data_IF_043004617905
#
_entry.id   IF_043004617905
#
_cell.length_a   1.000
_cell.length_b   1.000
_cell.length_c   1.000
_cell.angle_alpha   90.00
_cell.angle_beta   90.00
_cell.angle_gamma   90.00
#
_symmetry.space_group_name_H-M   'P 1'
#
loop_
_entity.id
_entity.type
_entity.pdbx_description
1 polymer ?
#
# COMPACT_ATOMS: atom_id res chain seq x y z
N UNK A 1 9.26 9.45 -26.22
CA UNK A 1 9.46 10.09 -24.97
C UNK A 1 8.39 10.24 -23.80
N UNK A 2 6.94 10.49 -24.34
CA UNK A 2 5.73 10.74 -23.71
C UNK A 2 5.57 9.10 -23.00
N UNK A 3 5.84 8.41 -23.45
CA UNK A 3 5.29 6.68 -22.87
C UNK A 3 6.35 6.51 -21.56
N UNK A 4 7.73 7.02 -21.54
CA UNK A 4 8.34 6.81 -20.40
C UNK A 4 7.90 7.08 -18.58
N UNK A 5 7.83 8.43 -19.25
CA UNK A 5 6.55 9.47 -18.23
C UNK A 5 5.82 8.65 -17.41
N UNK A 6 5.03 8.03 -18.33
CA UNK A 6 3.55 7.44 -17.78
C UNK A 6 3.79 6.48 -16.93
N UNK A 7 5.17 5.16 -17.27
CA UNK A 7 5.55 4.28 -16.87
C UNK A 7 5.50 4.36 -15.14
N UNK A 8 6.97 5.53 -15.29
CA UNK A 8 7.29 5.91 -14.04
C UNK A 8 6.41 6.74 -13.13
N UNK A 9 5.30 7.32 -13.46
CA UNK A 9 3.92 7.50 -12.72
C UNK A 9 3.36 6.79 -12.03
N UNK A 10 2.90 5.83 -13.13
CA UNK A 10 2.53 4.43 -13.18
C UNK A 10 3.02 3.62 -12.14
N UNK A 11 4.41 3.47 -11.98
CA UNK A 11 4.72 2.44 -10.81
C UNK A 11 5.10 3.13 -9.61
N UNK A 12 5.36 4.41 -9.33
CA UNK A 12 4.87 5.11 -8.34
C UNK A 12 4.11 5.30 -7.53
N UNK A 13 2.87 5.57 -8.41
CA UNK A 13 1.36 5.24 -8.03
C UNK A 13 1.24 4.11 -7.59
N UNK A 14 1.20 2.82 -8.37
CA UNK A 14 1.18 1.24 -7.51
C UNK A 14 1.94 1.38 -6.13
N UNK A 15 2.83 1.50 -6.15
CA UNK A 15 3.98 1.40 -5.11
C UNK A 15 2.89 2.86 -3.89
N UNK A 16 2.55 3.59 -4.30
CA UNK A 16 2.05 4.42 -3.26
C UNK A 16 0.66 3.99 -2.88
N UNK A 17 0.03 3.57 -3.30
CA UNK A 17 -1.35 2.40 -3.45
C UNK A 17 -1.34 1.42 -2.89
N UNK A 18 -0.04 0.83 -2.79
CA UNK A 18 0.21 -0.21 -2.00
C UNK A 18 0.47 -0.52 -0.46
N UNK A 19 1.20 0.91 -0.30
CA UNK A 19 2.06 1.18 1.15
C UNK A 19 1.31 2.15 1.78
N UNK A 20 0.82 3.27 1.28
CA UNK A 20 0.43 4.56 1.84
C UNK A 20 -0.99 4.05 1.97
N UNK A 21 -2.01 3.32 1.46
CA UNK A 21 -3.39 3.27 1.47
C UNK A 21 -3.25 2.25 3.28
N UNK A 22 -2.66 1.03 3.11
CA UNK A 22 -3.00 -0.55 4.22
C UNK A 22 -2.62 0.67 5.43
N UNK A 23 -1.40 1.48 5.71
CA UNK A 23 -1.04 2.54 6.76
C UNK A 23 -2.01 3.85 7.27
N UNK A 24 -3.16 4.14 5.90
CA UNK A 24 -4.48 5.09 6.44
C UNK A 24 -5.06 3.99 6.73
N UNK A 25 -5.38 3.00 6.63
CA UNK A 25 -6.42 2.06 7.38
C UNK A 25 -6.37 1.64 8.51
N UNK A 26 -5.13 1.14 8.47
CA UNK A 26 -4.56 1.21 10.05
C UNK A 26 -4.81 2.57 11.00
N UNK A 27 -4.42 3.65 10.49
CA UNK A 27 -4.72 4.99 11.03
C UNK A 27 -6.30 5.00 11.49
N UNK A 28 -7.12 4.50 10.44
CA UNK A 28 -8.85 4.75 10.34
C UNK A 28 -9.36 4.10 11.35
N UNK A 29 -8.58 2.65 11.47
CA UNK A 29 -8.96 1.63 12.77
C UNK A 29 -8.66 2.27 13.78
N UNK A 30 -7.69 2.60 14.11
CA UNK A 30 -7.27 3.16 15.24
C UNK A 30 -8.10 4.84 15.85
N UNK A 31 -8.34 5.30 14.84
CA UNK A 31 -9.24 6.85 15.09
C UNK A 31 -10.70 6.24 15.40
N UNK A 32 -11.19 5.32 14.52
CA UNK A 32 -12.69 4.97 14.56
C UNK A 32 -12.23 3.57 15.43
N UNK A 33 -12.95 3.45 16.91
CA UNK A 33 -12.15 2.42 17.13
C UNK A 33 -13.08 0.96 16.87
N UNK A 34 -12.70 0.42 15.58
CA UNK A 34 -12.92 -0.82 15.19
C UNK A 34 -12.31 -1.81 16.27
N UNK A 35 -13.52 -2.66 16.96
CA UNK A 35 -12.81 -3.83 17.48
C UNK A 35 -12.59 -5.04 17.13
N UNK A 36 -13.06 -5.15 15.65
CA UNK A 36 -12.51 -6.36 14.64
C UNK A 36 -10.78 -6.39 14.33
N UNK A 37 -10.62 -7.51 15.05
CA UNK A 37 -9.15 -7.87 14.84
C UNK A 37 -8.13 -7.99 13.42
N UNK A 38 -9.76 -8.48 12.92
CA UNK A 38 -9.36 -8.91 11.49
C UNK A 38 -8.91 -7.55 10.38
N UNK A 39 -10.13 -6.58 11.21
CA UNK A 39 -9.08 -5.46 10.03
C UNK A 39 -7.64 -5.11 10.17
N UNK A 40 -7.34 -5.01 11.42
CA UNK A 40 -5.94 -5.00 11.59
C UNK A 40 -4.86 -6.25 11.09
N UNK A 41 -5.07 -7.12 11.11
CA UNK A 41 -4.48 -8.15 10.13
C UNK A 41 -4.19 -8.24 9.11
N UNK A 42 -5.67 -7.58 8.34
CA UNK A 42 -5.77 -7.81 6.62
C UNK A 42 -4.86 -6.43 6.42
N UNK A 43 -5.15 -4.82 7.07
CA UNK A 43 -4.16 -3.71 6.90
C UNK A 43 -2.86 -3.96 6.99
N UNK A 44 -2.27 -4.77 8.16
CA UNK A 44 -0.85 -5.26 7.86
C UNK A 44 -0.21 -5.89 6.59
N UNK A 45 -0.81 -7.21 6.40
CA UNK A 45 -0.87 -8.29 5.37
C UNK A 45 -0.83 -7.65 3.98
N UNK A 46 -1.81 -6.32 3.94
CA UNK A 46 -1.65 -5.60 2.55
C UNK A 46 -0.41 -4.90 2.47
N UNK A 47 0.03 -4.42 3.80
CA UNK A 47 1.18 -3.48 3.90
C UNK A 47 2.46 -4.67 3.21
N UNK A 48 2.58 -5.91 3.69
CA UNK A 48 3.70 -6.64 3.85
C UNK A 48 3.59 -6.93 2.63
N UNK A 49 2.56 -7.26 1.66
CA UNK A 49 2.58 -8.07 0.16
C UNK A 49 3.08 -6.50 -0.91
N UNK A 50 2.60 -5.60 -0.04
CA UNK A 50 2.98 -3.63 -1.06
C UNK A 50 4.78 -3.98 -1.13
N UNK A 51 5.02 -4.17 0.61
CA UNK A 51 6.64 -4.33 0.54
C UNK A 51 7.59 -5.58 -0.78
N UNK A 52 6.94 -6.38 -0.20
CA UNK A 52 7.11 -7.46 -1.57
C UNK A 52 7.31 -7.32 -2.96
N UNK A 53 6.02 -6.98 -3.17
CA UNK A 53 5.60 -6.33 -4.69
C UNK A 53 6.69 -5.60 -5.16
N UNK A 54 7.28 -4.31 -4.23
CA UNK A 54 7.87 -2.94 -4.31
C UNK A 54 9.29 -3.27 -4.91
N UNK A 55 9.69 -3.83 -3.79
CA UNK A 55 11.02 -4.98 -3.57
C UNK A 55 11.44 -5.51 -4.72
N UNK A 56 10.32 -6.27 -4.90
CA UNK A 56 10.41 -7.36 -6.64
C UNK A 56 10.43 -6.55 -8.06
N UNK A 57 10.14 -5.39 -7.61
CA UNK A 57 9.69 -4.62 -8.75
C UNK A 57 10.87 -3.34 -9.26
N UNK A 58 11.91 -3.29 -8.16
CA UNK A 58 12.63 -2.51 -7.89
C UNK A 58 14.30 -3.34 -8.23
N UNK A 59 14.11 -4.22 -8.01
CA UNK A 59 15.27 -5.63 -8.51
C UNK A 59 15.04 -5.72 -9.96
#
# INVERSE_FOLDING_TARGET
MLTLENKLVKKGLSAFLLLALPLLVLLVGILVPVYNAWYFVLAITWFGLGLIFFISVED
#
